data_IF_879697959879
#
_entry.id   IF_879697959879
#
_cell.length_a   1.000
_cell.length_b   1.000
_cell.length_c   1.000
_cell.angle_alpha   90.00
_cell.angle_beta   90.00
_cell.angle_gamma   90.00
#
_symmetry.space_group_name_H-M   'P 1'
#
loop_
_entity.id
_entity.type
_entity.pdbx_description
1 polymer ?
#
# COMPACT_ATOMS: atom_id res chain seq x y z
N UNK A 1 -10.92 -38.84 34.07
CA UNK A 1 -10.21 -39.60 34.91
C UNK A 1 -8.68 -40.47 33.70
N UNK A 2 -7.67 -39.82 34.22
CA UNK A 2 -6.09 -40.25 33.82
C UNK A 2 -5.62 -39.09 33.53
N UNK A 3 -4.74 -38.15 33.96
CA UNK A 3 -3.39 -38.72 34.94
C UNK A 3 -2.22 -38.76 33.74
N UNK A 4 -1.48 -37.42 34.41
CA UNK A 4 0.21 -37.44 34.08
C UNK A 4 0.57 -38.13 33.01
N UNK A 5 1.74 -37.05 33.00
CA UNK A 5 3.31 -36.62 33.01
C UNK A 5 3.97 -35.69 32.60
N UNK A 6 4.70 -35.11 33.80
CA UNK A 6 5.59 -34.41 33.84
C UNK A 6 6.87 -34.76 34.03
N UNK A 7 7.38 -34.26 32.69
CA UNK A 7 8.71 -34.34 32.75
C UNK A 7 9.63 -32.66 32.56
N UNK A 8 10.12 -32.34 33.92
CA UNK A 8 11.12 -31.61 34.21
C UNK A 8 12.68 -32.22 33.37
N UNK A 9 13.07 -31.30 32.34
CA UNK A 9 14.16 -31.37 32.08
C UNK A 9 15.32 -29.77 32.30
N UNK A 10 16.00 -29.69 33.15
CA UNK A 10 16.70 -28.38 33.69
C UNK A 10 17.67 -28.45 32.84
N UNK A 11 18.32 -28.11 31.77
CA UNK A 11 19.80 -27.47 31.26
C UNK A 11 20.65 -26.57 31.58
N UNK A 12 20.82 -26.36 32.77
CA UNK A 12 21.85 -25.26 33.30
C UNK A 12 23.33 -25.90 32.39
N UNK A 13 23.99 -24.16 31.89
CA UNK A 13 24.97 -24.46 31.10
C UNK A 13 25.93 -23.43 31.87
N UNK A 14 26.31 -22.96 32.43
CA UNK A 14 27.25 -22.45 33.17
C UNK A 14 28.63 -21.50 32.21
N UNK A 15 28.84 -20.51 32.17
CA UNK A 15 30.17 -20.22 31.99
C UNK A 15 31.18 -20.32 30.79
N UNK A 16 31.56 -19.20 30.36
CA UNK A 16 32.77 -18.79 30.38
C UNK A 16 33.09 -17.61 29.77
N UNK A 17 33.74 -16.70 31.38
CA UNK A 17 34.51 -15.30 31.09
C UNK A 17 35.86 -15.71 30.36
N UNK A 18 35.67 -14.63 29.56
CA UNK A 18 37.27 -14.41 28.89
C UNK A 18 37.61 -12.85 29.08
N UNK A 19 38.44 -12.71 30.21
CA UNK A 19 38.95 -10.55 30.38
C UNK A 19 40.56 -10.90 29.51
N UNK A 20 40.59 -9.87 28.73
CA UNK A 20 41.57 -8.78 28.85
C UNK A 20 43.26 -9.52 28.12
N UNK A 21 43.29 -8.54 27.27
CA UNK A 21 44.36 -7.81 27.71
C UNK A 21 45.09 -7.16 26.06
N UNK A 22 45.71 -5.75 26.67
CA UNK A 22 45.84 -4.13 26.36
C UNK A 22 47.42 -4.72 25.52
N UNK A 23 47.45 -4.37 24.22
CA UNK A 23 48.70 -3.78 23.70
C UNK A 23 48.64 -3.54 22.61
N UNK A 24 49.51 -1.94 22.32
CA UNK A 24 49.31 -1.42 21.19
C UNK A 24 50.06 -1.85 20.02
N UNK A 25 49.75 -1.62 18.90
CA UNK A 25 50.78 -0.98 18.06
C UNK A 25 50.24 -0.75 16.25
N UNK A 26 50.30 0.24 15.66
CA UNK A 26 50.58 0.40 14.95
C UNK A 26 49.85 -0.29 13.24
N UNK A 27 49.01 1.28 13.02
CA UNK A 27 48.58 1.26 11.46
C UNK A 27 48.75 0.09 10.24
N UNK A 28 47.77 -0.16 9.80
CA UNK A 28 47.67 0.04 8.93
C UNK A 28 46.21 0.05 8.02
N UNK A 29 45.83 1.60 7.13
CA UNK A 29 44.76 1.36 6.35
C UNK A 29 44.12 0.82 5.61
N UNK A 30 43.67 -0.20 6.10
CA UNK A 30 43.03 -1.05 4.54
C UNK A 30 41.22 -0.31 4.22
N UNK A 31 41.14 0.69 3.94
CA UNK A 31 39.92 0.93 2.75
C UNK A 31 38.59 0.13 3.03
N UNK A 32 38.35 -0.43 3.92
CA UNK A 32 36.94 -1.48 3.68
C UNK A 32 36.22 -0.56 3.30
N UNK A 33 35.58 -0.76 1.98
CA UNK A 33 35.10 -0.34 1.43
C UNK A 33 33.58 -0.84 1.66
N UNK A 34 32.82 -0.48 2.93
CA UNK A 34 31.42 -0.62 3.44
C UNK A 34 30.58 -0.17 1.78
N UNK A 35 30.03 -1.02 1.14
CA UNK A 35 29.16 -1.61 0.16
C UNK A 35 28.13 -1.05 1.19
N UNK A 36 27.71 0.25 1.22
CA UNK A 36 26.70 0.74 1.64
C UNK A 36 25.39 0.43 0.35
N UNK A 37 24.83 -0.52 0.87
CA UNK A 37 23.86 -1.56 0.53
C UNK A 37 22.71 -0.24 0.88
N UNK A 38 22.65 0.55 -0.89
CA UNK A 38 21.41 1.32 -1.21
C UNK A 38 19.80 0.32 -0.87
N UNK A 39 19.61 0.61 0.17
CA UNK A 39 17.66 0.17 0.26
C UNK A 39 17.60 0.89 -1.00
N UNK A 40 17.14 -0.08 -2.44
CA UNK A 40 16.31 0.48 -3.12
C UNK A 40 15.13 0.72 -2.03
N UNK A 41 14.84 2.13 -1.80
CA UNK A 41 13.58 2.72 -1.76
C UNK A 41 12.30 2.19 -2.24
N UNK A 42 11.76 1.23 -2.63
CA UNK A 42 10.72 0.74 -3.08
C UNK A 42 9.80 1.41 -2.96
N UNK A 43 9.26 2.35 -3.44
CA UNK A 43 8.26 3.56 -3.43
C UNK A 43 7.26 2.52 -3.55
N UNK A 44 6.29 2.17 -2.70
CA UNK A 44 4.93 1.56 -2.49
C UNK A 44 4.05 2.24 -3.38
N UNK A 45 4.09 2.06 -4.84
CA UNK A 45 3.10 2.62 -5.60
C UNK A 45 1.63 2.25 -5.69
N UNK A 46 1.06 3.61 -5.43
CA UNK A 46 -0.44 3.41 -5.23
C UNK A 46 -1.03 4.28 -6.42
N UNK A 47 -2.27 4.03 -6.91
CA UNK A 47 -3.12 4.65 -7.69
C UNK A 47 -4.19 5.84 -6.06
N UNK A 48 -4.41 7.05 -6.64
CA UNK A 48 -4.87 8.07 -6.42
C UNK A 48 -6.22 8.63 -7.06
N UNK A 49 -7.17 8.34 -7.17
CA UNK A 49 -8.08 9.07 -7.92
C UNK A 49 -9.05 10.00 -7.37
N UNK A 50 -9.23 11.02 -8.03
CA UNK A 50 -9.97 12.59 -7.24
C UNK A 50 -10.87 12.53 -8.26
N UNK A 51 -12.45 13.05 -8.20
CA UNK A 51 -13.49 14.02 -8.74
C UNK A 51 -13.60 15.47 -8.21
N UNK A 52 -14.54 16.35 -8.47
CA UNK A 52 -14.77 17.64 -8.12
C UNK A 52 -16.31 17.51 -7.85
N UNK A 53 -17.08 17.20 -8.74
CA UNK A 53 -18.63 16.95 -8.18
C UNK A 53 -19.62 15.75 -8.83
N UNK A 54 -19.81 15.24 -7.43
CA UNK A 54 -19.33 15.86 -6.03
C UNK A 54 -17.92 15.67 -5.66
N UNK A 55 -17.20 16.20 -4.93
CA UNK A 55 -15.60 15.70 -4.20
C UNK A 55 -15.69 14.34 -3.57
N UNK A 56 -14.79 13.44 -4.05
CA UNK A 56 -14.61 12.19 -3.51
C UNK A 56 -13.37 11.65 -4.08
N UNK A 57 -12.31 10.56 -4.02
CA UNK A 57 -11.79 10.42 -3.76
C UNK A 57 -10.87 8.23 -3.84
N UNK A 58 -10.80 8.18 -4.01
CA UNK A 58 -10.17 6.90 -4.20
C UNK A 58 -8.56 6.45 -4.27
N UNK A 59 -8.28 5.55 -2.96
CA UNK A 59 -7.06 5.51 -2.68
C UNK A 59 -6.77 3.46 -3.27
N UNK A 60 -6.23 3.19 -3.74
CA UNK A 60 -5.77 1.76 -4.13
C UNK A 60 -4.13 1.80 -4.01
N UNK A 61 -3.93 0.99 -2.81
CA UNK A 61 -2.73 0.64 -2.03
C UNK A 61 -2.88 -0.96 -1.87
N UNK A 62 -1.95 -1.89 -2.66
CA UNK A 62 -1.85 -2.83 -2.22
C UNK A 62 -3.43 -4.02 -2.06
N UNK A 63 -3.70 -4.33 -1.58
CA UNK A 63 -5.00 -4.78 -1.06
C UNK A 63 -6.04 -4.05 -0.46
N UNK A 64 -5.93 -2.49 -0.66
CA UNK A 64 -6.53 -1.76 0.07
C UNK A 64 -7.17 -0.71 -0.78
N UNK A 65 -8.82 -0.88 -1.13
CA UNK A 65 -9.37 0.02 -1.88
C UNK A 65 -10.18 0.95 -1.16
N UNK A 66 -9.97 1.88 -0.85
CA UNK A 66 -10.45 3.31 0.22
C UNK A 66 -11.14 4.02 -0.65
N UNK A 67 -12.44 4.38 -0.62
CA UNK A 67 -13.66 5.61 -1.17
C UNK A 67 -13.77 6.37 -0.33
N UNK A 68 -13.38 7.49 -1.07
CA UNK A 68 -14.12 8.54 0.47
C UNK A 68 -15.38 9.36 -0.47
N UNK A 69 -16.29 10.16 0.19
CA UNK A 69 -17.23 10.98 -0.64
C UNK A 69 -17.01 12.25 0.63
N UNK A 70 -16.90 13.46 0.07
CA UNK A 70 -16.87 14.39 0.88
C UNK A 70 -18.56 14.94 0.43
N UNK A 71 -19.27 15.21 1.47
CA UNK A 71 -20.81 15.58 1.37
C UNK A 71 -20.96 16.61 2.94
N UNK A 72 -22.27 16.55 3.41
CA UNK A 72 -22.21 17.37 4.60
C UNK A 72 -21.55 16.36 5.92
N UNK A 73 -21.26 15.16 5.38
CA UNK A 73 -20.32 14.48 6.11
C UNK A 73 -19.45 13.66 5.41
N UNK A 74 -18.14 13.84 6.26
CA UNK A 74 -17.02 12.67 5.22
C UNK A 74 -17.76 10.86 5.19
N UNK A 75 -17.84 10.12 4.07
CA UNK A 75 -18.52 8.93 3.77
C UNK A 75 -17.18 8.15 3.47
N UNK A 76 -16.86 7.33 4.09
CA UNK A 76 -16.11 6.54 3.20
C UNK A 76 -16.07 5.15 3.51
N UNK A 77 -15.95 4.64 2.17
CA UNK A 77 -16.19 3.09 1.84
C UNK A 77 -14.67 2.03 1.98
N UNK A 78 -14.20 0.85 2.84
CA UNK A 78 -14.11 -0.07 2.18
C UNK A 78 -13.88 -1.03 1.07
N UNK A 79 -13.29 -1.41 0.10
CA UNK A 79 -13.53 -1.77 -0.97
C UNK A 79 -13.01 -3.02 -0.81
N UNK A 80 -13.26 -4.86 -1.39
CA UNK A 80 -12.51 -5.90 -1.72
C UNK A 80 -12.88 -5.76 -3.12
N UNK A 81 -11.31 -5.88 -3.90
CA UNK A 81 -11.20 -6.65 -4.80
C UNK A 81 -11.50 -7.60 -5.37
N UNK A 82 -12.84 -8.21 -6.26
CA UNK A 82 -13.46 -8.90 -6.98
C UNK A 82 -12.72 -9.60 -8.21
N UNK A 83 -12.66 -8.72 -8.89
CA UNK A 83 -11.75 -9.19 -10.49
C UNK A 83 -11.20 -7.52 -10.70
N UNK A 84 -9.88 -8.42 -11.10
CA UNK A 84 -9.17 -7.04 -12.09
C UNK A 84 -8.55 -7.18 -13.60
N UNK A 85 -8.70 -6.37 -14.35
CA UNK A 85 -8.46 -6.72 -15.74
C UNK A 85 -7.54 -5.15 -16.29
N UNK A 86 -7.20 -5.73 -17.12
CA UNK A 86 -6.21 -5.03 -18.07
C UNK A 86 -7.26 -5.02 -19.52
N UNK A 87 -7.13 -3.52 -19.70
CA UNK A 87 -8.10 -3.29 -20.94
C UNK A 87 -6.95 -2.41 -21.95
N UNK A 88 -7.66 -2.52 -23.17
CA UNK A 88 -6.59 -1.87 -24.04
C UNK A 88 -6.24 -0.73 -23.63
N UNK A 89 -6.06 0.34 -23.23
CA UNK A 89 -6.04 1.68 -22.92
C UNK A 89 -5.85 2.00 -20.77
N UNK A 90 -6.13 1.13 -20.29
CA UNK A 90 -6.29 0.94 -19.24
C UNK A 90 -6.56 -0.18 -17.83
N UNK A 91 -7.23 0.24 -17.16
CA UNK A 91 -7.45 -0.94 -15.78
C UNK A 91 -9.19 -0.89 -15.56
N UNK A 92 -9.95 -2.25 -14.89
CA UNK A 92 -11.17 -2.62 -14.84
C UNK A 92 -11.28 -3.29 -13.69
N UNK A 93 -11.72 -2.80 -12.77
CA UNK A 93 -11.77 -3.32 -11.03
C UNK A 93 -13.29 -3.35 -10.78
N UNK A 94 -13.65 -4.97 -10.36
CA UNK A 94 -14.76 -5.20 -10.48
C UNK A 94 -14.22 -5.06 -8.29
N UNK A 95 -15.75 -4.15 -7.82
CA UNK A 95 -15.26 -3.99 -6.47
C UNK A 95 -16.45 -4.75 -6.18
N UNK A 96 -16.40 -5.03 -4.45
CA UNK A 96 -17.34 -5.36 -3.61
C UNK A 96 -17.18 -4.89 -1.76
N UNK A 97 -18.22 -4.10 -1.47
CA UNK A 97 -18.30 -3.67 -0.03
C UNK A 97 -18.37 -4.68 0.92
N UNK A 98 -18.56 -4.05 2.09
CA UNK A 98 -18.64 -5.17 3.50
C UNK A 98 -20.49 -5.67 3.42
N UNK A 99 -21.50 -4.55 2.44
CA UNK A 99 -22.90 -5.03 2.82
C UNK A 99 -22.72 -5.96 1.41
N UNK A 100 -21.92 -6.40 0.34
CA UNK A 100 -22.07 -7.10 -1.05
C UNK A 100 -22.65 -6.11 -1.98
N UNK A 101 -22.43 -4.85 -2.10
CA UNK A 101 -22.98 -3.90 -3.32
C UNK A 101 -21.79 -4.21 -4.07
N UNK A 102 -22.23 -4.37 -5.00
CA UNK A 102 -21.14 -4.08 -6.24
C UNK A 102 -20.83 -2.53 -6.56
N UNK A 103 -19.54 -2.58 -6.99
CA UNK A 103 -18.95 -1.33 -7.62
C UNK A 103 -18.25 -1.89 -8.65
N UNK A 104 -17.77 -0.42 -9.88
CA UNK A 104 -16.42 -0.89 -11.02
C UNK A 104 -15.99 0.52 -11.00
N UNK A 105 -14.88 0.20 -10.61
CA UNK A 105 -13.52 1.50 -11.25
C UNK A 105 -13.07 0.99 -12.80
N UNK A 106 -13.38 1.92 -13.56
CA UNK A 106 -12.93 1.91 -14.76
C UNK A 106 -11.79 3.18 -15.00
N UNK A 107 -10.33 2.91 -15.34
CA UNK A 107 -9.29 4.16 -15.15
C UNK A 107 -8.67 3.61 -16.66
N UNK A 108 -8.84 4.53 -17.40
CA UNK A 108 -8.01 4.93 -18.70
C UNK A 108 -6.95 5.90 -19.05
N UNK A 109 -5.88 5.32 -19.81
CA UNK A 109 -4.73 6.50 -20.14
C UNK A 109 -5.38 7.22 -20.96
N UNK A 110 -6.05 8.15 -20.69
CA UNK A 110 -6.05 9.38 -20.90
C UNK A 110 -6.02 10.83 -20.71
N UNK A 111 -5.83 12.15 -21.10
CA UNK A 111 -5.11 13.14 -20.44
C UNK A 111 -6.59 13.74 -19.60
N UNK A 112 -6.91 13.88 -18.15
CA UNK A 112 -7.95 14.41 -17.41
C UNK A 112 -7.25 15.74 -16.68
N UNK A 113 -8.36 16.77 -17.36
CA UNK A 113 -8.06 17.76 -15.97
C UNK A 113 -9.58 18.03 -15.29
N UNK A 114 -9.00 17.91 -13.62
CA UNK A 114 -9.89 18.31 -12.45
C UNK A 114 -10.99 19.65 -12.97
N UNK A 115 -11.00 20.46 -13.80
CA UNK A 115 -11.24 21.77 -13.77
C UNK A 115 -11.11 22.97 -12.64
N UNK A 116 -10.14 22.56 -11.87
CA UNK A 116 -9.93 23.15 -10.43
C UNK A 116 -8.24 23.84 -10.14
N UNK A 117 -7.88 23.21 -10.95
CA UNK A 117 -6.14 23.51 -11.07
C UNK A 117 -5.92 23.52 -12.77
N UNK A 118 -4.50 24.28 -12.70
CA UNK A 118 -4.10 23.88 -13.74
C UNK A 118 -3.33 22.71 -14.38
N UNK A 119 -3.06 21.56 -13.25
CA UNK A 119 -2.42 19.87 -13.15
C UNK A 119 -3.58 19.38 -14.45
N UNK A 120 -2.75 18.62 -15.46
CA UNK A 120 -3.42 17.52 -15.95
C UNK A 120 -2.57 16.28 -15.27
N UNK A 121 -3.86 15.60 -15.24
CA UNK A 121 -3.40 14.06 -15.38
C UNK A 121 -3.29 13.05 -16.08
N UNK A 122 -2.75 11.87 -15.85
CA UNK A 122 -2.12 10.94 -17.17
C UNK A 122 -3.35 10.20 -17.09
N UNK A 123 -4.69 9.97 -16.44
CA UNK A 123 -5.42 9.17 -16.46
C UNK A 123 -7.07 9.32 -16.36
N UNK A 124 -7.62 9.25 -17.04
CA UNK A 124 -9.41 9.65 -16.36
C UNK A 124 -9.67 8.37 -15.67
N UNK A 125 -10.79 8.82 -14.71
CA UNK A 125 -11.39 7.31 -13.84
C UNK A 125 -13.02 7.67 -14.21
N UNK A 126 -13.91 6.65 -13.92
CA UNK A 126 -15.31 6.04 -14.24
C UNK A 126 -15.77 5.35 -13.05
N UNK A 127 -16.30 5.75 -11.63
CA UNK A 127 -16.74 4.83 -11.06
C UNK A 127 -18.22 4.98 -10.72
N UNK A 128 -18.71 3.79 -11.17
CA UNK A 128 -19.97 2.99 -10.33
C UNK A 128 -19.83 2.64 -9.31
N UNK A 129 -21.07 3.03 -8.23
CA UNK A 129 -21.43 2.79 -7.19
C UNK A 129 -22.92 3.05 -6.79
N UNK A 130 -23.65 2.30 -6.32
CA UNK A 130 -24.85 2.06 -5.70
C UNK A 130 -25.89 2.95 -6.62
N UNK A 131 -25.49 2.72 -7.83
CA UNK A 131 -26.09 3.61 -8.89
C UNK A 131 -25.94 4.86 -9.30
N UNK A 132 -24.74 5.31 -8.84
CA UNK A 132 -24.53 7.09 -9.28
C UNK A 132 -22.84 6.31 -9.93
N UNK A 133 -22.77 7.43 -11.46
CA UNK A 133 -21.65 7.74 -11.94
C UNK A 133 -20.87 8.94 -11.59
N UNK A 134 -19.46 8.54 -11.04
CA UNK A 134 -19.02 9.47 -11.03
C UNK A 134 -17.82 9.60 -11.81
N UNK A 135 -17.06 11.27 -12.16
CA UNK A 135 -16.26 11.01 -12.99
C UNK A 135 -14.99 11.74 -12.17
N UNK A 136 -14.00 11.44 -12.83
CA UNK A 136 -12.68 12.30 -12.39
C UNK A 136 -11.38 11.61 -13.34
N UNK A 137 -10.39 12.06 -12.45
CA UNK A 137 -8.62 11.90 -12.91
C UNK A 137 -8.26 11.27 -12.10
N UNK A 138 -6.71 10.54 -12.41
CA UNK A 138 -5.91 9.45 -11.94
C UNK A 138 -4.81 9.48 -12.11
N UNK A 139 -4.09 9.26 -11.41
CA UNK A 139 -2.80 9.12 -11.23
C UNK A 139 -1.80 7.92 -10.40
N UNK A 140 -0.63 7.58 -10.19
CA UNK A 140 0.14 6.38 -9.83
C UNK A 140 1.04 7.81 -9.00
N UNK A 141 1.14 7.34 -7.74
CA UNK A 141 2.42 8.00 -6.86
C UNK A 141 3.13 7.01 -6.25
#
# INVERSE_FOLDING_TARGET
MRIIYVVCLCFIFAGCKNAVDHSSDTAEREINQSTDSISEIVQDEYWKITGTEPFWSIYIHKDTILFTKLNENIDSVYFKLEQFKVVDSGSDYVLTDAEKNNARLLIKQEACSDGMSDHTYPYSATFNYKGIELKGCAEKK
#
